data_IF_437927373042
#
_entry.id   IF_437927373042
#
_cell.length_a   1.000
_cell.length_b   1.000
_cell.length_c   1.000
_cell.angle_alpha   90.00
_cell.angle_beta   90.00
_cell.angle_gamma   90.00
#
_symmetry.space_group_name_H-M   'P 1'
#
loop_
_entity.id
_entity.type
_entity.pdbx_description
1 polymer ?
#
# COMPACT_ATOMS: atom_id res chain seq x y z
N UNK A 1 -3.32 -13.37 11.06
CA UNK A 1 -1.81 -12.73 10.78
C UNK A 1 -2.63 -11.03 10.90
N UNK A 2 -2.04 -9.89 11.72
CA UNK A 2 -2.37 -8.20 11.66
C UNK A 2 -2.16 -7.74 10.68
N UNK A 3 -3.42 -7.70 9.68
CA UNK A 3 -3.45 -7.11 8.42
C UNK A 3 -2.56 -5.70 8.31
N UNK A 4 -2.93 -5.12 9.52
CA UNK A 4 -1.44 -4.16 10.17
C UNK A 4 -0.46 -3.62 9.82
N UNK A 5 0.38 -4.76 9.77
CA UNK A 5 2.03 -5.03 9.86
C UNK A 5 2.71 -4.63 8.61
N UNK A 6 2.18 -4.55 7.06
CA UNK A 6 2.68 -3.80 6.09
C UNK A 6 2.24 -2.19 6.21
N UNK A 7 1.30 -2.04 6.91
CA UNK A 7 1.03 -0.72 6.98
C UNK A 7 2.17 0.27 7.79
N UNK A 8 2.60 -0.80 8.83
CA UNK A 8 3.65 -0.06 9.93
C UNK A 8 4.95 -0.70 9.28
N UNK A 9 5.15 -1.85 8.66
CA UNK A 9 6.45 -1.77 7.69
C UNK A 9 6.74 0.13 6.76
N UNK A 10 5.33 -0.30 5.90
CA UNK A 10 5.58 1.54 5.41
C UNK A 10 5.48 2.63 5.87
N UNK A 11 5.03 2.65 6.81
CA UNK A 11 5.55 3.95 8.01
C UNK A 11 6.57 4.03 8.07
N UNK A 12 7.18 3.05 8.68
CA UNK A 12 8.61 3.13 9.12
C UNK A 12 9.84 3.04 7.88
N UNK A 13 9.56 2.70 7.03
CA UNK A 13 10.53 2.86 5.91
C UNK A 13 10.39 4.16 5.07
N UNK A 14 9.24 4.73 4.78
CA UNK A 14 8.90 6.14 4.26
C UNK A 14 9.40 7.45 5.28
N UNK A 15 9.16 7.21 6.78
CA UNK A 15 9.63 7.80 7.87
C UNK A 15 8.50 8.86 7.70
N UNK A 16 7.07 8.05 7.89
CA UNK A 16 6.06 8.57 7.96
C UNK A 16 5.62 9.12 9.48
N UNK A 17 4.95 9.86 10.08
CA UNK A 17 4.94 10.06 11.14
C UNK A 17 3.33 9.40 12.09
N UNK A 18 2.75 9.27 11.16
CA UNK A 18 1.21 8.26 11.47
C UNK A 18 0.96 7.23 10.12
N UNK A 19 0.31 5.91 10.34
CA UNK A 19 0.19 5.65 9.49
C UNK A 19 -1.32 6.07 8.25
N UNK A 20 -2.22 6.77 9.13
CA UNK A 20 -2.68 7.46 8.55
C UNK A 20 -1.93 8.74 7.04
N UNK A 21 -1.00 8.46 6.92
CA UNK A 21 -0.10 9.19 6.21
C UNK A 21 0.02 8.75 4.91
N UNK A 22 -0.28 7.87 4.54
CA UNK A 22 -0.03 7.06 3.74
C UNK A 22 -1.33 7.13 3.13
N UNK A 23 -2.26 7.98 3.28
CA UNK A 23 -3.96 8.16 2.75
C UNK A 23 -3.77 9.76 2.20
N UNK A 24 -2.51 10.02 2.47
CA UNK A 24 -2.09 11.93 1.84
C UNK A 24 -1.58 11.98 0.73
N UNK A 25 -2.22 12.24 -0.10
CA UNK A 25 -1.49 12.20 -1.74
C UNK A 25 -0.15 12.93 -1.98
N UNK A 26 0.17 13.26 -1.14
CA UNK A 26 1.77 14.05 -0.99
C UNK A 26 2.78 12.90 -0.74
N UNK A 27 2.18 12.07 0.48
CA UNK A 27 3.16 10.87 1.44
C UNK A 27 2.86 9.27 0.32
N UNK A 28 1.97 9.78 -0.14
CA UNK A 28 1.48 8.49 -0.93
C UNK A 28 2.50 8.63 -2.17
N UNK A 29 2.60 9.43 -2.72
CA UNK A 29 3.67 9.18 -3.84
C UNK A 29 4.87 8.78 -3.71
N UNK A 30 5.37 9.18 -2.51
CA UNK A 30 6.64 8.86 -1.77
C UNK A 30 6.92 7.27 -1.34
N UNK A 31 5.45 6.97 -0.75
CA UNK A 31 5.73 4.98 -0.51
C UNK A 31 5.61 4.74 -1.55
N UNK A 32 4.89 5.09 -2.86
CA UNK A 32 4.75 4.05 -4.00
C UNK A 32 6.09 3.64 -4.62
N UNK A 33 7.46 4.16 -4.54
CA UNK A 33 8.79 4.03 -4.77
C UNK A 33 8.93 2.92 -4.37
N UNK A 34 8.98 3.26 -2.51
CA UNK A 34 9.04 2.41 -1.87
C UNK A 34 7.94 0.68 -2.24
N UNK A 35 6.81 1.15 -2.21
CA UNK A 35 6.02 0.28 -2.04
C UNK A 35 6.60 -1.07 -3.61
N UNK A 36 7.29 -0.46 -4.96
CA UNK A 36 7.61 -1.13 -5.80
C UNK A 36 8.87 -2.30 -5.43
N UNK A 37 10.00 -1.27 -4.43
CA UNK A 37 10.98 -2.32 -3.80
C UNK A 37 10.44 -3.27 -2.85
N UNK A 38 9.57 -3.60 -2.43
CA UNK A 38 8.92 -4.68 -1.57
C UNK A 38 8.85 -6.04 -2.22
N UNK A 39 9.05 -6.78 -2.10
CA UNK A 39 9.68 -8.43 -2.38
C UNK A 39 8.08 -8.75 -2.38
N UNK A 40 7.40 -10.03 -3.63
CA UNK A 40 6.62 -10.15 -3.49
C UNK A 40 5.96 -11.60 -2.56
N UNK A 41 7.21 -11.79 -2.24
CA UNK A 41 7.42 -12.96 -1.37
C UNK A 41 6.98 -12.52 0.15
N UNK A 42 7.23 -10.82 0.81
CA UNK A 42 7.39 -10.38 2.25
C UNK A 42 6.08 -10.88 2.70
N UNK A 43 4.84 -10.16 1.58
CA UNK A 43 3.52 -10.09 2.05
C UNK A 43 2.74 -10.97 1.59
N UNK A 44 1.83 -11.48 2.82
CA UNK A 44 0.50 -12.46 1.89
C UNK A 44 0.09 -11.58 0.96
N UNK A 45 -0.94 -12.30 0.17
CA UNK A 45 -1.81 -11.44 -1.01
C UNK A 45 -2.88 -10.66 -0.01
N UNK A 46 -3.41 -11.37 0.94
CA UNK A 46 -4.51 -10.54 2.13
C UNK A 46 -3.94 -9.36 2.73
N UNK A 47 -2.66 -9.22 3.08
CA UNK A 47 -2.21 -8.09 3.51
C UNK A 47 -2.15 -6.93 2.05
N UNK A 48 -1.84 -7.27 1.07
CA UNK A 48 -1.40 -6.44 -0.47
C UNK A 48 -2.84 -5.87 -0.84
N UNK A 49 -4.10 -6.68 -0.41
CA UNK A 49 -5.53 -6.63 -0.36
C UNK A 49 -5.23 -5.14 0.67
N UNK A 50 -5.52 -5.68 2.00
CA UNK A 50 -5.55 -4.57 2.90
C UNK A 50 -5.07 -3.00 2.90
N UNK A 51 -3.22 -3.05 2.25
CA UNK A 51 -2.82 -1.95 1.78
C UNK A 51 -4.19 -1.73 0.84
N UNK A 52 -4.44 -1.97 -0.37
CA UNK A 52 -5.08 -1.48 -1.42
C UNK A 52 -6.53 -0.90 -1.08
N UNK A 53 -6.94 -1.52 -0.25
CA UNK A 53 -8.32 -1.19 0.95
C UNK A 53 -8.12 0.41 1.14
N UNK A 54 -7.05 0.23 2.35
CA UNK A 54 -6.89 1.39 2.69
C UNK A 54 -6.57 2.53 2.47
N UNK A 55 -5.65 2.40 1.32
CA UNK A 55 -5.04 3.45 0.32
C UNK A 55 -6.75 4.50 -0.92
N UNK A 56 -7.57 2.81 -1.49
CA UNK A 56 -8.24 3.60 -2.10
C UNK A 56 -10.47 3.84 -1.72
N UNK A 57 -10.08 3.05 -0.38
CA UNK A 57 -11.28 2.91 -0.02
C UNK A 57 -12.20 1.85 -0.08
N UNK A 58 -11.58 1.33 -1.43
CA UNK A 58 -12.44 0.03 -2.52
C UNK A 58 -12.18 -1.10 -1.73
N UNK A 59 -12.94 -2.26 -1.87
CA UNK A 59 -12.64 -4.41 -1.81
C UNK A 59 -11.88 -4.31 -2.98
N UNK A 60 -10.81 -5.01 -2.56
CA UNK A 60 -9.75 -5.19 -3.49
C UNK A 60 -9.70 -6.91 -3.67
N UNK A 61 -10.00 -7.85 -4.50
CA UNK A 61 -10.68 -9.18 -4.50
C UNK A 61 -9.26 -10.01 -5.57
N UNK A 62 -8.77 -8.80 -6.13
CA UNK A 62 -7.01 -9.11 -7.08
C UNK A 62 -6.64 -10.37 -6.64
N UNK A 63 -5.78 -11.56 -7.17
CA UNK A 63 -5.17 -12.81 -6.33
C UNK A 63 -3.56 -11.78 -7.29
N UNK A 64 -3.41 -11.52 -7.44
CA UNK A 64 -1.91 -10.77 -8.03
C UNK A 64 -1.81 -9.71 -7.49
N UNK A 65 -0.39 -9.64 -6.58
CA UNK A 65 0.25 -8.77 -6.36
C UNK A 65 0.35 -7.31 -7.47
N UNK A 66 1.16 -7.55 -8.78
CA UNK A 66 1.24 -6.74 -9.81
C UNK A 66 -0.24 -6.02 -10.15
N UNK A 67 -1.27 -6.78 -10.04
CA UNK A 67 -2.13 -6.09 -10.50
C UNK A 67 -2.77 -5.07 -9.14
N UNK A 68 -2.56 -5.45 -7.80
CA UNK A 68 -3.07 -4.69 -6.22
C UNK A 68 -2.03 -3.17 -7.07
N UNK A 69 -0.41 -3.64 -6.82
CA UNK A 69 0.30 -2.15 -7.29
C UNK A 69 -0.46 -1.52 -8.33
N UNK A 70 -0.71 -1.92 -9.31
CA UNK A 70 -1.86 -1.25 -10.66
C UNK A 70 -2.81 -0.69 -10.01
N UNK A 71 -3.42 -0.94 -9.27
CA UNK A 71 -4.90 -0.34 -8.56
C UNK A 71 -4.35 1.09 -7.88
N UNK A 72 -3.11 0.45 -6.40
CA UNK A 72 -2.85 1.44 -5.82
C UNK A 72 -1.93 2.84 -6.72
N UNK A 73 -1.31 2.39 -7.61
CA UNK A 73 -0.59 3.40 -8.94
C UNK A 73 -1.86 3.91 -9.67
N UNK A 74 -2.31 3.11 -10.12
CA UNK A 74 -3.68 4.64 -10.56
C UNK A 74 -4.39 5.39 -9.79
N UNK A 75 -4.57 4.74 -8.93
CA UNK A 75 -5.06 5.66 -7.39
C UNK A 75 -4.68 7.37 -6.98
N UNK A 76 -3.32 6.67 -7.46
CA UNK A 76 -2.93 7.85 -6.40
C UNK A 76 -2.08 9.20 -7.39
N UNK A 77 -2.05 8.61 -9.00
CA UNK A 77 -2.40 9.77 -10.19
C UNK A 77 -3.57 10.31 -10.28
N UNK A 78 -4.75 9.94 -9.51
CA UNK A 78 -6.07 10.29 -9.87
C UNK A 78 -6.55 11.26 -8.59
N UNK A 79 -5.71 11.68 -7.44
CA UNK A 79 -5.73 12.38 -6.12
C UNK A 79 -4.54 13.16 -5.80
#
# INVERSE_FOLDING_TARGET
MKTDEMLEYIQLHCNLNYISDIRNPIYLKECLAFLNEIDDDAFTIQQWRYLCEYITGQECSSSAIDAIRKIINSFSHRV
#
